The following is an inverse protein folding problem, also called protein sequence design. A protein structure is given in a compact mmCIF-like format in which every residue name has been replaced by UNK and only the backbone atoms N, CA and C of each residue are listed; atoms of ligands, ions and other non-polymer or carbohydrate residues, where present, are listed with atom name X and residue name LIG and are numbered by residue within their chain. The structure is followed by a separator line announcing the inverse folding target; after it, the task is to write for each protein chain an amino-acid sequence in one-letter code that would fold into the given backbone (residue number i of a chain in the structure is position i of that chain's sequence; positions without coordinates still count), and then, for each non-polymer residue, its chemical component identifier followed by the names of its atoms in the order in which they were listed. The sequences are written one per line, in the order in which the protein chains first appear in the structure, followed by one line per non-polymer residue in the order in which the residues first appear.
data_IF_474346423969
#
_entry.id   IF_474346423969
#
_cell.length_a   1.000
_cell.length_b   1.000
_cell.length_c   1.000
_cell.angle_alpha   90.00
_cell.angle_beta   90.00
_cell.angle_gamma   90.00
#
_symmetry.space_group_name_H-M   'P 1'
#
loop_
_entity.id
_entity.type
_entity.pdbx_description
1 polymer ?
#
# COMPACT_ATOMS: atom_id res chain seq x y z
N UNK A 1 -7.01 6.40 3.42
CA UNK A 1 -6.53 5.41 2.69
C UNK A 1 -7.52 4.30 3.10
N UNK A 2 -7.30 3.41 4.23
CA UNK A 2 -7.73 2.31 3.84
C UNK A 2 -9.42 2.23 4.28
N UNK A 3 -9.84 3.13 4.90
CA UNK A 3 -11.84 3.63 4.64
C UNK A 3 -12.51 3.30 2.74
N UNK A 4 -11.09 4.26 2.48
CA UNK A 4 -11.68 4.27 0.80
C UNK A 4 -11.24 3.28 0.06
N UNK A 5 -10.05 2.57 0.59
CA UNK A 5 -9.66 1.58 -0.43
C UNK A 5 -10.47 0.27 -0.18
N UNK A 6 -11.22 0.32 1.09
CA UNK A 6 -12.41 -0.55 1.16
C UNK A 6 -13.69 -0.80 0.74
N UNK A 7 -14.01 0.49 0.38
CA UNK A 7 -15.05 1.38 -0.41
C UNK A 7 -14.46 0.84 -1.72
N UNK A 8 -13.91 1.27 -2.35
CA UNK A 8 -13.47 0.57 -4.01
C UNK A 8 -13.46 -0.96 -4.18
N UNK A 9 -12.94 -1.63 -3.36
CA UNK A 9 -13.19 -3.12 -3.00
C UNK A 9 -14.82 -3.67 -3.21
N UNK A 10 -15.69 -2.92 -2.15
CA UNK A 10 -16.80 -3.24 -2.12
C UNK A 10 -17.50 -2.33 -3.55
N UNK A 11 -17.43 -1.68 -3.81
CA UNK A 11 -17.91 -1.22 -5.37
C UNK A 11 -17.46 -2.09 -6.52
N UNK A 12 -15.92 -2.15 -6.34
CA UNK A 12 -16.13 -3.37 -7.44
C UNK A 12 -16.26 -4.47 -7.43
N UNK A 13 -16.10 -5.37 -6.15
CA UNK A 13 -17.01 -6.40 -5.38
C UNK A 13 -18.52 -6.57 -6.83
N UNK A 14 -19.06 -5.63 -6.50
CA UNK A 14 -20.18 -5.19 -7.35
C UNK A 14 -20.70 -5.39 -8.36
N UNK A 15 -19.67 -4.72 -9.14
CA UNK A 15 -18.93 -5.32 -10.71
C UNK A 15 -18.41 -6.78 -11.00
N UNK A 16 -17.99 -7.52 -9.91
CA UNK A 16 -17.69 -8.82 -9.99
C UNK A 16 -16.27 -8.57 -10.82
N UNK A 17 -15.35 -7.20 -10.30
CA UNK A 17 -14.12 -7.44 -10.95
C UNK A 17 -12.77 -7.03 -9.54
N UNK A 18 -11.85 -7.54 -9.79
CA UNK A 18 -10.75 -6.95 -8.67
C UNK A 18 -10.81 -5.43 -8.82
N UNK A 19 -10.09 -5.15 -7.24
CA UNK A 19 -10.03 -3.16 -7.42
C UNK A 19 -8.70 -3.21 -7.74
N UNK A 20 -9.09 -1.61 -8.29
CA UNK A 20 -7.60 -0.98 -9.19
C UNK A 20 -6.24 -1.33 -8.14
N UNK A 21 -5.63 -1.89 -9.03
CA UNK A 21 -3.89 -1.54 -8.21
C UNK A 21 -3.99 0.05 -7.43
N UNK A 22 -3.31 0.32 -6.57
CA UNK A 22 -2.59 1.29 -5.30
C UNK A 22 -2.29 2.49 -6.77
N UNK A 23 -2.58 3.77 -6.67
CA UNK A 23 -1.71 4.95 -7.02
C UNK A 23 -0.74 5.68 -6.18
N UNK A 24 -0.13 6.39 -6.84
CA UNK A 24 1.33 7.13 -5.70
C UNK A 24 0.74 7.20 -4.53
N UNK A 25 -0.61 8.13 -4.43
CA UNK A 25 -0.97 8.57 -2.99
C UNK A 25 -1.40 8.37 -2.32
N UNK A 26 -1.97 6.87 -2.49
CA UNK A 26 -1.91 5.80 -1.94
C UNK A 26 -1.40 4.81 -1.14
N UNK A 27 0.32 4.38 -1.99
CA UNK A 27 1.25 4.05 -1.84
C UNK A 27 2.02 4.84 -0.63
N UNK A 28 2.19 6.20 -0.75
CA UNK A 28 2.76 6.97 -0.11
C UNK A 28 1.84 7.11 1.38
N UNK A 29 0.70 7.06 0.99
CA UNK A 29 -0.32 7.04 2.55
C UNK A 29 -0.13 5.49 3.21
N UNK A 30 -0.06 4.15 2.48
CA UNK A 30 0.41 2.94 2.84
C UNK A 30 1.78 3.33 3.50
N UNK A 31 2.86 3.82 3.39
CA UNK A 31 4.21 3.78 4.08
C UNK A 31 3.95 4.62 5.25
N UNK A 32 2.80 5.30 5.54
CA UNK A 32 3.06 6.41 6.60
C UNK A 32 2.23 5.17 7.31
N UNK A 33 1.00 4.16 7.16
CA UNK A 33 0.22 3.35 8.20
C UNK A 33 1.53 2.40 8.47
N UNK A 34 2.63 2.15 7.70
CA UNK A 34 3.51 1.07 7.20
C UNK A 34 4.48 1.38 8.81
N UNK A 35 4.68 2.46 8.98
CA UNK A 35 5.66 3.18 9.85
C UNK A 35 4.91 3.09 11.63
N UNK A 36 3.75 3.55 11.40
CA UNK A 36 2.90 3.38 12.62
C UNK A 36 1.70 2.43 12.44
N UNK A 37 1.75 0.97 12.30
CA UNK A 37 0.67 0.56 11.62
C UNK A 37 -0.64 0.89 13.31
N UNK A 38 -1.54 1.05 12.56
CA UNK A 38 -2.88 0.49 13.55
C UNK A 38 -2.93 -0.72 13.59
N UNK A 39 -3.32 -1.12 15.01
CA UNK A 39 -3.55 -2.51 15.81
C UNK A 39 -4.27 -3.50 14.67
N UNK A 40 -3.91 -4.43 14.71
CA UNK A 40 -4.87 -4.88 13.94
C UNK A 40 -4.81 -5.29 12.07
N UNK A 41 -4.03 -4.07 12.00
CA UNK A 41 -3.99 -4.18 10.58
C UNK A 41 -2.57 -4.76 10.19
N UNK A 42 -2.02 -4.94 10.58
CA UNK A 42 -0.41 -4.97 10.13
C UNK A 42 -0.73 -6.27 8.52
N UNK A 43 -1.16 -7.18 9.05
CA UNK A 43 -1.17 -8.40 7.88
C UNK A 43 -1.80 -7.96 6.90
N UNK A 44 -2.59 -6.73 6.77
CA UNK A 44 -3.46 -6.17 5.88
C UNK A 44 -2.92 -5.42 5.21
N UNK A 45 -1.98 -4.21 5.71
CA UNK A 45 -0.83 -3.49 4.82
C UNK A 45 0.15 -4.21 4.42
N UNK A 46 0.54 -5.37 4.91
CA UNK A 46 1.49 -6.01 4.29
C UNK A 46 1.23 -6.76 2.60
N UNK A 47 -0.31 -7.20 2.73
CA UNK A 47 -0.95 -7.81 2.14
C UNK A 47 -0.84 -6.47 0.56
N UNK A 48 -1.52 -5.21 1.01
CA UNK A 48 -1.33 -4.04 0.11
C UNK A 48 -0.11 -3.81 -0.52
N UNK A 49 1.05 -3.92 0.27
CA UNK A 49 2.33 -3.06 -0.09
C UNK A 49 2.69 -4.47 -1.09
N UNK A 50 2.16 -5.30 -0.75
CA UNK A 50 3.23 -7.05 -1.78
C UNK A 50 2.24 -7.28 -2.65
N UNK A 51 1.13 -7.36 -2.84
CA UNK A 51 0.14 -7.43 -4.00
C UNK A 51 -0.64 -6.52 -4.70
N UNK A 52 -0.91 -4.98 -4.16
CA UNK A 52 -1.99 -3.88 -4.74
C UNK A 52 -0.66 -3.10 -5.55
N UNK A 53 0.34 -3.30 -5.43
CA UNK A 53 1.03 -2.09 -6.14
C UNK A 53 2.09 -2.23 -7.43
N UNK A 54 1.76 -1.79 -8.58
CA UNK A 54 2.29 -2.13 -9.77
C UNK A 54 3.75 -2.41 -9.67
N UNK A 55 4.44 -3.12 -10.83
CA UNK A 55 5.63 -3.17 -10.50
C UNK A 55 6.15 -2.61 -11.84
N UNK A 56 7.65 -2.35 -12.01
CA UNK A 56 8.21 -1.10 -12.80
C UNK A 56 8.52 -0.27 -12.04
N UNK A 57 8.21 0.78 -13.19
CA UNK A 57 8.47 2.42 -13.20
C UNK A 57 7.29 2.73 -12.90
N UNK A 58 6.47 2.55 -12.64
CA UNK A 58 4.84 2.98 -12.59
C UNK A 58 5.55 3.94 -11.52
N UNK A 59 4.99 5.24 -10.77
CA UNK A 59 4.83 6.05 -9.95
C UNK A 59 4.96 5.41 -8.57
N UNK A 60 3.67 4.53 -8.47
CA UNK A 60 3.51 4.05 -6.85
C UNK A 60 4.50 2.69 -6.62
N UNK A 61 4.97 2.18 -7.76
CA UNK A 61 6.05 1.55 -7.73
C UNK A 61 7.60 2.10 -7.03
N UNK A 62 8.03 2.92 -7.67
CA UNK A 62 8.61 4.24 -7.19
C UNK A 62 8.92 4.56 -5.78
N UNK A 63 7.20 5.10 -5.26
CA UNK A 63 7.42 5.06 -3.89
C UNK A 63 7.57 3.82 -3.16
N UNK A 64 7.40 2.64 -3.38
CA UNK A 64 7.38 1.17 -2.75
C UNK A 64 8.53 1.29 -2.36
N UNK A 65 9.86 1.27 -3.69
CA UNK A 65 10.42 0.87 -4.34
C UNK A 65 11.72 2.27 -2.75
N UNK A 66 11.59 3.17 -2.71
CA UNK A 66 11.86 4.23 -1.75
C UNK A 66 12.13 4.20 -0.73
N UNK A 67 10.47 3.38 -0.15
CA UNK A 67 10.32 3.14 0.76
C UNK A 67 11.23 1.46 1.65
N UNK A 68 11.56 0.70 0.90
CA UNK A 68 11.76 -0.20 0.96
C UNK A 68 13.36 -0.21 1.27
N UNK A 69 13.81 1.03 0.21
CA UNK A 69 15.25 1.14 0.03
C UNK A 69 16.05 1.87 1.63
N UNK A 70 14.55 2.57 1.95
CA UNK A 70 15.12 3.25 3.15
C UNK A 70 14.97 2.37 4.11
N UNK A 71 14.36 1.42 4.24
CA UNK A 71 14.16 0.43 5.49
C UNK A 71 15.56 -0.19 5.35
N UNK A 72 16.01 -0.82 4.07
CA UNK A 72 16.95 -1.64 3.88
C UNK A 72 18.52 -1.31 4.26
N UNK A 73 18.24 0.24 4.26
CA UNK A 73 19.79 0.92 4.27
C UNK A 73 19.80 1.84 5.59
N UNK A 74 18.50 1.42 6.62
CA UNK A 74 18.12 1.97 7.88
C UNK A 74 18.05 3.36 8.23
N UNK A 75 17.57 4.21 6.74
CA UNK A 75 16.75 5.45 6.80
C UNK A 75 15.68 5.64 7.25
N UNK A 76 14.79 4.57 7.51
CA UNK A 76 13.68 4.19 8.13
C UNK A 76 13.35 3.10 8.95
N UNK A 77 12.02 3.36 9.45
CA UNK A 77 11.79 1.89 10.68
C UNK A 77 10.43 1.91 10.26
N UNK A 78 9.98 0.22 10.22
CA UNK A 78 8.53 -0.11 10.37
C UNK A 78 8.58 -1.33 11.63
N UNK A 79 7.63 -1.22 12.20
CA UNK A 79 7.85 -2.17 13.59
C UNK A 79 7.46 -3.78 12.66
#
# INVERSE_FOLDING_TARGET
MLEAYRQHVAERALLGVPPKPLDEAQVASLVELMKNPPAGEEAFLVDLLENRIPPGVDQAAYVKAAFLAAITNGKATSP
#
